data_IF_725874100139
#
_entry.id   IF_725874100139
#
_cell.length_a   1.000
_cell.length_b   1.000
_cell.length_c   1.000
_cell.angle_alpha   90.00
_cell.angle_beta   90.00
_cell.angle_gamma   90.00
#
_symmetry.space_group_name_H-M   'P 1'
#
loop_
_entity.id
_entity.type
_entity.pdbx_description
1 polymer ?
#
# COMPACT_ATOMS: atom_id res chain seq x y z
N UNK A 1 58.18 56.84 47.31
CA UNK A 1 57.32 56.24 47.73
C UNK A 1 56.04 56.46 47.26
N UNK A 2 55.64 56.45 45.88
CA UNK A 2 54.16 56.51 45.79
C UNK A 2 53.53 54.82 45.47
N UNK A 3 52.35 55.06 46.14
CA UNK A 3 51.29 54.20 46.66
C UNK A 3 50.38 54.21 45.41
N UNK A 4 50.14 53.55 44.40
CA UNK A 4 49.22 53.45 43.45
C UNK A 4 47.90 52.51 43.87
N UNK A 5 46.99 53.08 43.95
CA UNK A 5 45.64 52.74 44.27
C UNK A 5 45.28 51.70 42.94
N UNK A 6 44.09 50.26 43.25
CA UNK A 6 43.71 49.81 41.85
C UNK A 6 42.24 50.09 42.30
N UNK A 7 41.80 50.49 41.14
CA UNK A 7 40.18 50.23 41.50
C UNK A 7 39.85 49.31 41.51
N UNK A 8 38.55 48.65 42.22
CA UNK A 8 37.97 47.32 42.11
C UNK A 8 36.78 47.52 40.91
N UNK A 9 36.96 46.40 40.14
CA UNK A 9 36.06 45.90 39.34
C UNK A 9 34.48 45.03 39.41
N UNK A 10 33.52 45.94 39.61
CA UNK A 10 32.52 45.35 39.54
C UNK A 10 32.04 44.33 38.71
N UNK A 11 31.86 43.10 39.12
CA UNK A 11 31.02 41.72 37.95
C UNK A 11 29.82 42.33 37.79
N UNK A 12 29.49 42.60 36.12
CA UNK A 12 28.29 42.84 35.87
C UNK A 12 27.46 41.33 35.59
N UNK A 13 26.70 40.93 36.50
CA UNK A 13 25.91 39.52 36.24
C UNK A 13 24.98 39.99 35.08
N UNK A 14 25.37 39.44 34.05
CA UNK A 14 24.51 39.19 33.08
C UNK A 14 23.75 38.05 33.28
N UNK A 15 21.99 38.68 33.67
CA UNK A 15 20.82 37.69 33.52
C UNK A 15 20.35 37.12 31.84
N UNK A 16 20.92 35.58 31.58
CA UNK A 16 20.76 35.44 30.45
C UNK A 16 19.61 34.70 30.58
N UNK A 17 17.95 35.99 29.93
CA UNK A 17 16.72 35.15 29.79
C UNK A 17 16.84 33.86 29.03
N UNK A 18 17.15 33.05 29.29
CA UNK A 18 16.74 31.54 28.81
C UNK A 18 15.40 31.40 27.81
N UNK A 19 15.11 31.88 26.60
CA UNK A 19 13.94 31.33 25.62
C UNK A 19 13.79 30.13 26.19
N UNK A 20 13.01 29.44 26.01
CA UNK A 20 12.51 28.02 26.14
C UNK A 20 11.10 28.42 24.87
N UNK A 21 12.15 28.43 23.88
CA UNK A 21 11.13 28.40 22.35
C UNK A 21 10.35 26.97 22.67
N UNK A 22 9.28 26.65 23.28
CA UNK A 22 8.65 25.34 22.76
C UNK A 22 8.75 24.64 21.00
N UNK A 23 9.78 23.08 21.72
CA UNK A 23 10.03 22.69 20.97
C UNK A 23 8.38 21.88 19.95
N UNK A 24 8.24 22.94 19.09
CA UNK A 24 6.84 21.92 18.55
C UNK A 24 7.25 20.24 18.51
N UNK A 25 6.04 19.68 19.04
CA UNK A 25 6.56 17.97 18.87
C UNK A 25 6.15 18.16 17.52
N UNK A 26 6.87 17.62 17.18
CA UNK A 26 6.30 17.30 15.38
C UNK A 26 4.82 16.06 16.06
N UNK A 27 3.73 16.37 15.40
CA UNK A 27 2.50 15.23 15.72
C UNK A 27 3.13 14.35 14.92
N UNK A 28 3.35 12.99 15.36
CA UNK A 28 3.33 11.58 14.68
C UNK A 28 2.37 11.79 14.48
N UNK A 29 2.15 12.20 12.42
CA UNK A 29 0.74 12.15 11.95
C UNK A 29 0.26 10.62 12.37
N UNK A 30 -0.95 10.48 12.85
CA UNK A 30 -2.03 9.71 13.58
C UNK A 30 -1.97 9.03 11.76
N UNK A 31 -1.39 7.31 11.76
CA UNK A 31 -1.63 6.94 10.56
C UNK A 31 -3.15 6.73 9.82
N UNK A 32 -3.37 6.78 8.64
CA UNK A 32 -4.51 6.99 8.14
C UNK A 32 -5.59 5.88 8.30
N UNK A 33 -7.20 5.85 8.49
CA UNK A 33 -8.27 4.49 9.12
C UNK A 33 -8.11 4.12 7.90
N UNK A 34 -7.78 2.93 7.26
CA UNK A 34 -8.66 2.56 6.23
C UNK A 34 -9.54 1.38 6.61
N UNK A 35 -9.70 1.01 7.90
CA UNK A 35 -10.78 -0.12 7.51
C UNK A 35 -12.06 0.77 7.34
N UNK A 36 -12.64 -0.80 6.74
CA UNK A 36 -14.14 -0.34 6.10
C UNK A 36 -14.53 -1.13 4.59
N UNK A 37 -15.56 -1.02 4.10
CA UNK A 37 -15.80 -1.65 3.10
C UNK A 37 -16.02 -0.66 2.03
N UNK A 38 -15.73 -1.07 0.81
CA UNK A 38 -15.24 0.13 -0.42
C UNK A 38 -16.02 -0.29 -1.76
N UNK A 39 -16.65 0.53 -2.09
CA UNK A 39 -17.12 0.14 -3.71
C UNK A 39 -16.33 0.17 -4.95
N UNK A 40 -16.24 -0.90 -5.50
CA UNK A 40 -15.36 -0.26 -6.86
C UNK A 40 -16.06 0.84 -7.72
N UNK A 41 -15.02 2.02 -7.95
CA UNK A 41 -15.71 3.08 -9.18
C UNK A 41 -15.05 2.99 -10.61
N UNK A 42 -15.39 2.20 -11.08
CA UNK A 42 -15.04 1.63 -12.63
C UNK A 42 -14.40 3.09 -13.46
N UNK A 43 -15.27 4.29 -13.78
CA UNK A 43 -15.07 5.84 -14.10
C UNK A 43 -13.56 6.29 -13.25
N UNK A 44 -12.98 5.96 -11.91
CA UNK A 44 -12.02 6.79 -11.49
C UNK A 44 -11.08 5.17 -11.73
N UNK A 45 -10.87 4.16 -12.20
CA UNK A 45 -9.74 3.43 -12.56
C UNK A 45 -9.17 3.17 -13.43
N UNK A 46 -8.15 2.44 -14.01
CA UNK A 46 -7.73 2.62 -15.18
C UNK A 46 -8.76 2.16 -16.07
N UNK A 47 -8.75 1.30 -17.45
CA UNK A 47 -9.06 1.01 -18.20
C UNK A 47 -8.76 -0.89 -18.45
N UNK A 48 -9.48 -1.66 -17.40
CA UNK A 48 -9.07 -2.92 -17.13
C UNK A 48 -8.37 -3.85 -18.77
N UNK A 49 -10.15 -3.34 -19.68
CA UNK A 49 -9.79 -3.74 -20.33
C UNK A 49 -8.10 -3.63 -21.71
N UNK A 50 -8.01 -2.61 -21.66
CA UNK A 50 -6.97 -2.18 -22.16
C UNK A 50 -5.82 -2.20 -21.41
N UNK A 51 -5.43 -2.34 -20.31
CA UNK A 51 -4.46 -3.21 -18.98
C UNK A 51 -4.45 -4.60 -19.65
N UNK A 52 -5.17 -5.38 -19.78
CA UNK A 52 -5.23 -6.72 -20.21
C UNK A 52 -4.89 -7.16 -21.21
N UNK A 53 -5.52 -6.41 -22.27
CA UNK A 53 -4.40 -5.96 -23.73
C UNK A 53 -3.40 -5.96 -23.36
N UNK A 54 -3.08 -5.18 -23.40
CA UNK A 54 -1.23 -4.81 -23.12
C UNK A 54 -0.84 -5.82 -22.35
N UNK A 55 -0.86 -6.48 -21.13
CA UNK A 55 0.11 -7.32 -20.41
C UNK A 55 -0.18 -8.50 -20.66
N UNK A 56 -1.62 -9.18 -20.77
CA UNK A 56 -1.82 -10.64 -20.49
C UNK A 56 -1.75 -10.77 -22.12
N UNK A 57 -2.58 -9.99 -23.32
CA UNK A 57 -2.13 -10.06 -24.52
C UNK A 57 -3.67 -11.37 -25.46
N UNK A 58 -3.45 -11.71 -25.88
CA UNK A 58 -4.98 -12.29 -26.57
C UNK A 58 -4.58 -14.17 -25.99
N UNK A 59 -5.69 -14.64 -25.47
CA UNK A 59 -6.02 -15.94 -24.78
C UNK A 59 -4.94 -17.52 -25.78
N UNK A 60 -4.82 -16.51 -27.08
CA UNK A 60 -4.28 -17.90 -28.22
C UNK A 60 -2.63 -17.80 -27.81
N UNK A 61 -2.05 -16.52 -27.27
CA UNK A 61 -0.58 -16.73 -26.97
C UNK A 61 -0.01 -17.76 -26.69
N UNK A 62 1.19 -18.52 -27.82
CA UNK A 62 1.90 -20.15 -27.34
C UNK A 62 2.64 -19.52 -26.01
N UNK A 63 2.11 -20.30 -24.75
CA UNK A 63 2.75 -20.53 -23.71
C UNK A 63 3.07 -22.15 -23.16
N UNK A 64 3.84 -22.34 -21.88
CA UNK A 64 3.75 -23.21 -21.34
C UNK A 64 2.34 -23.38 -20.85
N UNK A 65 1.52 -24.51 -20.33
CA UNK A 65 0.80 -24.49 -19.41
C UNK A 65 0.70 -23.78 -18.09
N UNK A 66 1.49 -23.98 -17.26
CA UNK A 66 1.66 -22.88 -16.46
C UNK A 66 1.17 -20.98 -16.59
N UNK A 67 2.58 -20.78 -18.00
CA UNK A 67 1.72 -19.10 -17.84
C UNK A 67 0.63 -19.12 -18.82
N UNK A 68 -0.23 -20.04 -19.19
CA UNK A 68 -1.33 -19.83 -19.43
C UNK A 68 -2.52 -19.97 -18.00
N UNK A 69 -2.46 -20.64 -17.40
CA UNK A 69 -3.31 -20.50 -15.82
C UNK A 69 -2.99 -19.15 -15.23
N UNK A 70 -1.84 -18.68 -14.81
CA UNK A 70 -0.99 -17.18 -14.59
C UNK A 70 -1.90 -15.84 -15.43
N UNK A 71 -2.22 -16.11 -16.68
CA UNK A 71 -2.95 -15.17 -17.49
C UNK A 71 -4.28 -15.39 -17.19
N UNK A 72 -4.71 -16.87 -17.41
CA UNK A 72 -6.68 -16.65 -17.30
C UNK A 72 -7.07 -16.26 -15.75
N UNK A 73 -6.29 -16.50 -14.60
CA UNK A 73 -6.42 -16.07 -13.40
C UNK A 73 -6.36 -14.52 -13.34
N UNK A 74 -5.55 -13.90 -14.23
CA UNK A 74 -5.15 -12.23 -14.15
C UNK A 74 -6.52 -11.59 -14.76
N UNK A 75 -7.13 -12.39 -15.85
CA UNK A 75 -8.04 -11.77 -16.65
C UNK A 75 -8.97 -12.23 -15.84
N UNK A 76 -9.73 -13.01 -15.17
CA UNK A 76 -10.57 -13.42 -14.52
C UNK A 76 -11.07 -12.40 -13.37
N UNK A 77 -9.45 -12.41 -12.88
CA UNK A 77 -9.57 -11.89 -11.45
C UNK A 77 -10.24 -10.02 -12.13
N UNK A 78 -9.55 -9.63 -12.92
CA UNK A 78 -10.04 -8.40 -13.79
C UNK A 78 -11.17 -8.10 -13.85
N UNK A 79 -11.54 -9.12 -15.18
CA UNK A 79 -13.15 -8.89 -15.29
C UNK A 79 -13.71 -8.95 -14.22
N UNK A 80 -13.88 -9.84 -13.33
CA UNK A 80 -14.99 -9.73 -11.95
C UNK A 80 -14.93 -8.57 -10.96
N UNK A 81 -14.04 -7.46 -10.91
CA UNK A 81 -13.99 -6.47 -10.73
C UNK A 81 -15.16 -5.89 -11.45
N UNK A 82 -15.63 -6.06 -12.85
CA UNK A 82 -16.35 -5.34 -13.32
C UNK A 82 -17.67 -5.98 -13.49
N UNK A 83 -17.79 -6.78 -13.38
CA UNK A 83 -18.84 -7.84 -13.43
C UNK A 83 -19.43 -9.05 -12.70
N UNK A 84 -19.01 -9.31 -11.19
CA UNK A 84 -19.08 -9.69 -10.06
C UNK A 84 -19.36 -9.12 -8.93
N UNK A 85 -20.79 -8.79 -8.56
CA UNK A 85 -21.28 -7.52 -7.32
C UNK A 85 -20.36 -8.12 -6.33
N UNK A 86 -19.75 -9.22 -6.44
CA UNK A 86 -19.32 -9.56 -4.61
C UNK A 86 -17.84 -9.06 -4.84
N UNK A 87 -17.15 -9.54 -6.00
CA UNK A 87 -15.64 -9.08 -6.14
C UNK A 87 -15.59 -7.16 -6.29
N UNK A 88 -17.03 -6.58 -6.50
CA UNK A 88 -16.54 -4.82 -5.99
C UNK A 88 -16.46 -4.37 -4.96
N UNK A 89 -16.71 -5.15 -4.36
CA UNK A 89 -16.70 -4.54 -2.06
C UNK A 89 -15.21 -5.11 -1.82
N UNK A 90 -14.13 -4.15 -1.42
CA UNK A 90 -12.94 -4.56 -0.75
C UNK A 90 -13.29 -4.22 0.26
N UNK A 91 -13.08 -5.17 1.50
CA UNK A 91 -13.25 -5.11 2.89
C UNK A 91 -11.90 -5.13 3.11
N UNK A 92 -11.41 -4.35 4.49
CA UNK A 92 -10.16 -4.10 5.01
C UNK A 92 -10.35 -3.56 6.35
N UNK A 93 -9.81 -4.28 7.08
CA UNK A 93 -9.95 -4.67 8.54
C UNK A 93 -7.90 -4.08 9.05
N UNK A 94 -7.95 -3.09 9.50
CA UNK A 94 -6.52 -3.26 10.08
C UNK A 94 -6.75 -2.64 11.80
N UNK A 95 -5.29 -3.23 12.14
CA UNK A 95 -4.79 -2.58 13.35
C UNK A 95 -3.08 -2.08 13.74
N UNK A 96 -2.62 -1.97 14.91
CA UNK A 96 -1.64 -1.60 14.56
C UNK A 96 -0.48 -2.87 14.29
N UNK A 97 -1.13 -4.25 14.60
CA UNK A 97 -0.37 -5.39 14.37
C UNK A 97 -1.10 -5.73 13.16
N UNK A 98 -1.91 -6.05 12.70
CA UNK A 98 -2.38 -6.97 11.41
C UNK A 98 -3.10 -5.97 10.47
N UNK A 99 -2.91 -6.19 9.05
CA UNK A 99 -3.84 -6.11 7.88
C UNK A 99 -4.80 -6.88 7.30
N UNK A 100 -5.62 -6.88 7.16
CA UNK A 100 -7.07 -7.94 6.63
C UNK A 100 -7.30 -7.29 4.74
N UNK A 101 -7.53 -7.82 4.15
CA UNK A 101 -8.48 -7.23 3.04
C UNK A 101 -8.54 -8.72 2.08
N UNK A 102 -9.90 -8.04 1.34
CA UNK A 102 -10.52 -8.67 0.90
C UNK A 102 -11.64 -8.56 -0.45
N UNK A 103 -11.60 -9.24 -1.32
CA UNK A 103 -13.35 -9.01 -2.02
C UNK A 103 -14.39 -10.61 -1.84
N UNK A 104 -15.40 -10.11 -1.40
CA UNK A 104 -16.24 -11.45 -1.05
C UNK A 104 -15.93 -11.72 -0.13
N UNK A 105 -15.99 -13.27 0.06
CA UNK A 105 -15.61 -14.21 0.69
C UNK A 105 -14.04 -14.68 1.38
N UNK A 106 -13.38 -14.04 0.38
CA UNK A 106 -11.56 -14.18 -0.06
C UNK A 106 -11.56 -13.11 0.88
N UNK A 107 -11.37 -13.51 1.63
CA UNK A 107 -10.78 -12.26 2.96
C UNK A 107 -8.86 -12.60 3.35
N UNK A 108 -8.01 -11.71 2.71
CA UNK A 108 -6.60 -12.63 3.22
C UNK A 108 -6.26 -11.67 4.86
N UNK A 109 -5.20 -12.46 5.62
CA UNK A 109 -4.80 -11.71 7.16
C UNK A 109 -2.98 -11.61 7.12
N UNK A 110 -2.56 -10.54 7.16
CA UNK A 110 -1.62 -10.72 7.23
C UNK A 110 -0.84 -9.62 8.52
N UNK A 111 0.39 -9.79 9.06
CA UNK A 111 0.81 -9.32 10.33
C UNK A 111 1.95 -8.21 9.99
N UNK A 112 2.09 -7.02 10.36
CA UNK A 112 2.95 -6.19 9.99
C UNK A 112 4.46 -6.49 9.88
N UNK A 113 5.37 -6.02 9.05
CA UNK A 113 6.95 -6.83 9.23
C UNK A 113 6.97 -8.21 9.56
N UNK A 114 5.71 -8.84 9.64
CA UNK A 114 6.24 -10.36 9.42
C UNK A 114 5.90 -10.92 8.01
N UNK A 115 6.98 -11.81 7.65
CA UNK A 115 6.59 -12.73 6.17
C UNK A 115 5.45 -13.89 7.01
N UNK A 116 4.23 -13.61 5.55
CA UNK A 116 3.37 -14.77 5.97
C UNK A 116 3.71 -15.36 4.23
N UNK A 117 2.78 -16.84 4.58
CA UNK A 117 2.90 -17.70 3.06
C UNK A 117 0.99 -17.32 2.65
N UNK A 118 1.43 -17.15 1.48
CA UNK A 118 -0.40 -17.58 0.90
C UNK A 118 -0.26 -18.44 -0.24
N UNK A 119 -1.01 -18.51 -0.78
CA UNK A 119 -1.75 -19.88 -2.08
C UNK A 119 -1.77 -18.56 -3.43
N UNK A 120 -0.61 -18.37 -4.21
CA UNK A 120 -0.63 -17.65 -5.51
C UNK A 120 -1.26 -18.37 -6.51
N UNK A 121 -1.68 -17.69 -7.42
CA UNK A 121 -1.98 -18.14 -9.03
C UNK A 121 -1.49 -19.63 -9.36
N UNK A 122 -2.37 -20.84 -9.72
CA UNK A 122 -1.52 -21.75 -10.03
C UNK A 122 -1.04 -22.83 -9.09
N UNK A 123 -1.51 -22.32 -7.76
CA UNK A 123 -0.91 -23.41 -6.69
C UNK A 123 0.08 -23.07 -5.86
N UNK A 124 1.17 -21.71 -6.49
CA UNK A 124 2.30 -21.79 -6.18
C UNK A 124 2.28 -21.27 -4.27
N UNK A 125 2.88 -20.96 -3.40
CA UNK A 125 3.25 -20.25 -2.53
C UNK A 125 3.55 -19.07 -2.75
N UNK A 126 3.26 -18.14 -2.19
CA UNK A 126 3.58 -16.52 -2.12
C UNK A 126 4.11 -16.46 -0.77
N UNK A 127 5.49 -15.72 -0.95
CA UNK A 127 5.73 -14.84 0.56
C UNK A 127 5.06 -13.38 0.63
N UNK A 128 4.17 -12.92 1.51
CA UNK A 128 3.50 -12.11 1.58
C UNK A 128 4.63 -10.82 2.59
N UNK A 129 4.65 -9.77 2.44
CA UNK A 129 5.04 -9.17 3.63
C UNK A 129 3.92 -7.67 3.29
N UNK A 130 3.48 -7.34 4.72
CA UNK A 130 3.26 -6.14 4.68
C UNK A 130 3.62 -4.77 5.71
N UNK A 131 3.45 -3.73 4.84
CA UNK A 131 4.09 -2.74 5.41
C UNK A 131 3.62 -1.05 5.52
N UNK A 132 3.64 -0.72 6.80
CA UNK A 132 3.52 0.99 6.02
C UNK A 132 4.80 1.41 5.84
N UNK A 133 4.17 2.73 4.54
CA UNK A 133 5.43 3.32 3.86
C UNK A 133 4.45 4.68 3.78
N UNK A 134 5.05 5.51 4.77
CA UNK A 134 4.39 6.54 5.29
C UNK A 134 3.11 6.79 5.66
N UNK A 135 2.27 7.35 4.93
CA UNK A 135 0.42 7.19 5.14
C UNK A 135 -0.43 6.26 3.80
N UNK A 136 0.55 4.90 3.30
CA UNK A 136 0.17 4.12 2.80
C UNK A 136 0.19 2.75 3.51
N UNK A 137 -0.08 2.10 3.04
CA UNK A 137 -0.23 0.42 3.43
C UNK A 137 0.45 -0.20 2.18
N UNK A 138 1.27 -1.00 1.54
CA UNK A 138 2.23 -1.83 0.66
C UNK A 138 1.89 -3.40 1.35
N UNK A 139 1.66 -3.91 0.43
CA UNK A 139 1.30 -5.32 -0.06
C UNK A 139 2.80 -5.77 -0.66
N UNK A 140 3.35 -6.74 -0.73
CA UNK A 140 4.42 -7.44 -1.23
C UNK A 140 4.29 -8.90 -1.54
N UNK A 141 4.18 -9.05 -2.75
CA UNK A 141 3.82 -10.64 -2.63
C UNK A 141 5.05 -11.49 -3.81
N UNK A 142 5.92 -12.40 -3.22
CA UNK A 142 6.66 -12.60 -4.08
C UNK A 142 6.36 -14.19 -4.14
N UNK A 143 6.62 -15.02 -5.20
CA UNK A 143 6.45 -16.41 -5.57
C UNK A 143 8.01 -17.05 -4.90
N UNK A 144 7.21 -17.89 -4.23
CA UNK A 144 9.17 -18.40 -3.29
C UNK A 144 10.09 -19.15 -4.33
N UNK A 145 9.93 -19.69 -5.67
CA UNK A 145 10.64 -20.31 -6.58
C UNK A 145 10.27 -19.60 -7.45
N UNK A 146 9.80 -18.48 -8.06
CA UNK A 146 9.76 -18.10 -9.51
C UNK A 146 10.15 -16.70 -8.96
N UNK A 147 9.53 -15.72 -10.59
CA UNK A 147 10.05 -14.51 -10.47
C UNK A 147 8.64 -14.23 -10.42
N UNK A 148 7.75 -14.03 -10.39
CA UNK A 148 6.54 -13.35 -9.93
C UNK A 148 6.30 -12.91 -9.02
N UNK A 149 6.16 -11.35 -8.69
CA UNK A 149 5.90 -10.71 -7.68
C UNK A 149 4.57 -9.61 -8.07
N UNK A 150 3.88 -9.44 -6.89
CA UNK A 150 2.65 -8.52 -7.12
C UNK A 150 2.66 -7.26 -6.00
N UNK A 151 2.65 -6.31 -6.22
CA UNK A 151 2.86 -5.17 -5.52
C UNK A 151 1.71 -4.62 -5.19
N UNK A 152 1.16 -4.22 -3.99
CA UNK A 152 -0.45 -3.30 -3.85
C UNK A 152 -0.53 -2.21 -3.23
N UNK A 153 -0.36 -0.93 -3.68
CA UNK A 153 -0.23 -0.03 -2.32
C UNK A 153 -1.96 0.74 -2.71
N UNK A 154 -1.81 0.80 -1.16
CA UNK A 154 -3.40 1.37 -0.90
C UNK A 154 -3.44 2.57 -0.02
N UNK A 155 -4.00 4.05 -0.81
CA UNK A 155 -4.10 4.73 -0.51
C UNK A 155 -4.98 5.65 -0.32
N UNK A 156 -5.05 5.98 1.12
CA UNK A 156 -6.61 6.54 1.23
C UNK A 156 -6.22 8.39 0.81
N UNK A 157 -7.75 8.68 0.27
CA UNK A 157 -6.91 10.07 -0.55
C UNK A 157 -7.96 11.20 1.00
N UNK A 158 -6.94 12.52 0.75
CA UNK A 158 -7.64 13.01 2.17
C UNK A 158 -9.10 13.67 2.66
N UNK A 159 -9.99 12.80 1.32
CA UNK A 159 -11.53 13.40 1.62
C UNK A 159 -11.74 12.00 2.77
N UNK A 160 -11.34 11.17 3.23
CA UNK A 160 -11.25 9.54 4.15
C UNK A 160 -12.24 8.61 3.07
N UNK A 161 -13.03 8.92 2.25
CA UNK A 161 -13.99 8.29 1.23
C UNK A 161 -13.11 7.70 0.15
N UNK A 162 -12.33 7.80 -0.56
CA UNK A 162 -11.86 7.48 -1.71
C UNK A 162 -10.54 6.88 -1.15
N UNK A 163 -10.57 5.32 -1.70
CA UNK A 163 -9.24 4.27 -1.20
C UNK A 163 -8.95 4.29 -3.09
N UNK A 164 -7.28 4.40 -3.04
CA UNK A 164 -6.92 4.29 -4.24
C UNK A 164 -6.06 2.94 -4.07
N UNK A 165 -5.73 1.86 -5.25
CA UNK A 165 -5.10 0.87 -4.78
C UNK A 165 -4.31 1.00 -6.10
N UNK A 166 -3.19 1.11 -5.94
CA UNK A 166 -2.21 0.54 -7.32
C UNK A 166 -1.45 -0.64 -7.29
N UNK A 167 -1.69 -1.35 -8.44
CA UNK A 167 -1.90 -2.73 -8.23
C UNK A 167 -0.53 -3.20 -9.65
N UNK A 168 0.91 -3.27 -9.33
CA UNK A 168 1.93 -3.74 -9.99
C UNK A 168 1.90 -5.26 -9.78
N UNK A 169 1.76 -6.07 -11.13
CA UNK A 169 2.21 -7.38 -11.05
C UNK A 169 3.07 -7.81 -12.16
N UNK A 170 4.36 -8.31 -11.93
CA UNK A 170 5.45 -8.42 -12.42
C UNK A 170 5.60 -10.28 -12.85
N UNK A 171 5.57 -11.05 -14.05
CA UNK A 171 5.88 -12.33 -14.46
C UNK A 171 6.15 -12.67 -15.40
N UNK A 172 7.20 -13.55 -15.48
CA UNK A 172 7.86 -14.44 -16.57
C UNK A 172 6.32 -13.95 -17.92
N UNK A 173 5.62 -15.13 -17.83
CA UNK A 173 4.14 -15.26 -17.91
C UNK A 173 3.40 -14.03 -19.00
N UNK A 174 3.99 -12.23 -18.54
CA UNK A 174 3.36 -11.41 -19.16
C UNK A 174 3.78 -11.18 -19.99
N UNK A 175 3.37 -10.58 -21.20
CA UNK A 175 4.20 -9.46 -22.50
C UNK A 175 5.03 -8.20 -21.75
N UNK A 176 4.30 -7.54 -20.74
CA UNK A 176 5.01 -6.59 -20.05
C UNK A 176 4.69 -6.56 -18.58
N UNK A 177 4.76 -6.06 -17.47
CA UNK A 177 4.41 -5.79 -16.49
C UNK A 177 2.81 -5.04 -16.32
N UNK A 178 1.84 -5.73 -15.19
CA UNK A 178 0.68 -5.02 -15.24
C UNK A 178 0.92 -4.10 -14.10
N UNK A 179 0.04 -2.39 -14.85
CA UNK A 179 -0.08 -2.11 -13.96
C UNK A 179 -1.78 -1.59 -14.14
N UNK A 180 -2.15 -1.38 -12.77
CA UNK A 180 -3.42 -0.98 -12.74
C UNK A 180 -3.80 0.18 -11.40
N UNK A 181 -4.24 0.59 -11.47
CA UNK A 181 -5.30 1.68 -10.49
C UNK A 181 -6.60 1.29 -9.64
N UNK A 182 -6.91 1.28 -9.27
CA UNK A 182 -8.19 0.83 -8.54
C UNK A 182 -8.98 1.96 -7.84
N UNK A 183 -10.23 2.47 -8.38
CA UNK A 183 -10.58 3.51 -7.20
C UNK A 183 -11.78 2.46 -7.05
N UNK A 184 -12.17 3.13 -5.33
CA UNK A 184 -12.70 2.36 -4.60
C UNK A 184 -13.10 3.84 -3.73
N UNK A 185 -14.74 3.66 -3.27
CA UNK A 185 -15.56 4.58 -2.76
C UNK A 185 -15.82 4.12 -1.27
N UNK A 186 -16.04 4.61 -0.18
CA UNK A 186 -16.08 3.94 1.10
C UNK A 186 -17.91 3.77 0.94
N UNK A 187 -18.27 2.53 1.55
CA UNK A 187 -19.67 2.11 1.52
C UNK A 187 -19.99 2.88 2.60
N UNK A 188 -21.11 3.72 2.40
CA UNK A 188 -21.69 4.36 3.65
C UNK A 188 -22.82 3.39 4.11
N UNK A 189 -22.95 3.12 5.36
CA UNK A 189 -23.41 1.71 6.31
C UNK A 189 -24.89 2.27 6.26
#
# INVERSE_FOLDING_TARGET
>A
MRRTRRPLAVPASALALGLLLPVASAAQGQKPDFSGSYSFVQKRSHDLQEAIARSVGPAQTVGSKKSELVRVWIRSWLEGLVTDPDRRILTIEHDAAAFKSGTGDEVNSYYFGREATSQGPGGGNLKVNVSWKDNQIVTEEREAKGKGRITAVYTLLPDSKTLLVAWRLEHESLLQPLDVRLAFERAVP
#
